data_IF_241654253218
#
_entry.id   IF_241654253218
#
_cell.length_a   1.000
_cell.length_b   1.000
_cell.length_c   1.000
_cell.angle_alpha   90.00
_cell.angle_beta   90.00
_cell.angle_gamma   90.00
#
_symmetry.space_group_name_H-M   'P 1'
#
loop_
_entity.id
_entity.type
_entity.pdbx_description
1 polymer ?
#
# COMPACT_ATOMS: atom_id res chain seq x y z
N UNK A 1 -20.10 -3.51 8.42
CA UNK A 1 -19.61 -2.83 7.59
C UNK A 1 -18.60 -2.28 8.39
N UNK A 2 -17.59 -2.10 8.76
CA UNK A 2 -16.33 -1.51 9.17
C UNK A 2 -15.67 -0.59 7.71
N UNK A 3 -15.21 0.62 7.48
CA UNK A 3 -15.14 1.57 6.53
C UNK A 3 -13.94 1.66 6.16
N UNK A 4 -13.49 0.07 5.66
CA UNK A 4 -12.00 -0.23 5.27
C UNK A 4 -11.83 0.66 3.75
N UNK A 5 -11.01 1.51 3.65
CA UNK A 5 -10.53 2.52 2.20
C UNK A 5 -10.18 0.73 1.18
N UNK A 6 -11.02 0.71 -0.06
CA UNK A 6 -10.66 -0.33 -0.64
C UNK A 6 -10.25 0.21 -2.07
N UNK A 7 -9.46 -0.72 -3.04
CA UNK A 7 -9.15 -0.31 -4.92
C UNK A 7 -10.54 -0.16 -5.26
N UNK A 8 -11.02 1.11 -5.84
CA UNK A 8 -11.74 1.42 -7.03
C UNK A 8 -12.46 -0.13 -7.61
N UNK A 9 -13.58 -0.14 -7.56
CA UNK A 9 -14.22 -1.58 -7.89
C UNK A 9 -14.45 -2.38 -7.66
N UNK A 10 -13.62 -2.71 -6.46
CA UNK A 10 -13.01 -4.52 -5.96
C UNK A 10 -13.58 -3.97 -3.83
N UNK A 11 -13.62 -5.46 -3.78
CA UNK A 11 -13.91 -5.39 -2.15
C UNK A 11 -12.41 -5.64 -1.28
N UNK A 12 -11.30 -5.16 -1.89
CA UNK A 12 -9.77 -5.27 -2.09
C UNK A 12 -9.28 -4.25 -1.24
N UNK A 13 -9.28 -4.79 0.22
CA UNK A 13 -8.38 -3.15 0.93
C UNK A 13 -7.28 -2.57 0.71
N UNK A 14 -7.05 -1.90 0.59
CA UNK A 14 -5.60 -1.12 0.25
C UNK A 14 -4.81 -1.24 1.49
N UNK A 15 -4.62 -1.62 2.63
CA UNK A 15 -4.33 -2.09 3.87
C UNK A 15 -4.02 -3.57 3.25
N UNK A 16 -4.25 -4.19 2.37
CA UNK A 16 -3.76 -5.47 2.24
C UNK A 16 -2.25 -5.74 1.59
N UNK A 17 -2.72 -4.76 0.13
CA UNK A 17 -1.16 -4.47 -0.51
C UNK A 17 -0.27 -4.34 0.53
N UNK A 18 -0.30 -3.13 1.37
CA UNK A 18 1.06 -2.87 1.84
C UNK A 18 1.21 -4.00 3.10
N UNK A 19 0.30 -4.48 3.74
CA UNK A 19 0.44 -6.27 4.59
C UNK A 19 1.57 -7.14 3.66
N UNK A 20 0.94 -7.16 2.36
CA UNK A 20 1.52 -8.56 1.58
C UNK A 20 2.90 -8.16 1.27
N UNK A 21 3.52 -6.55 1.06
CA UNK A 21 4.70 -5.92 0.45
C UNK A 21 5.42 -6.13 1.77
N UNK A 22 4.61 -6.17 3.23
CA UNK A 22 5.49 -6.40 4.57
C UNK A 22 5.87 -7.78 5.04
N UNK A 23 5.50 -8.52 4.51
CA UNK A 23 5.60 -9.59 4.82
C UNK A 23 6.42 -10.21 3.55
N UNK A 24 7.23 -9.48 2.96
CA UNK A 24 8.18 -10.08 1.40
C UNK A 24 7.29 -10.08 -0.13
N UNK A 25 5.90 -9.87 0.04
CA UNK A 25 5.39 -10.25 -1.48
C UNK A 25 5.90 -9.36 -2.51
N UNK A 26 6.01 -9.51 -3.50
CA UNK A 26 6.20 -8.63 -4.46
C UNK A 26 5.19 -8.55 -5.05
N UNK A 27 5.20 -6.89 -5.95
CA UNK A 27 3.81 -6.39 -6.27
C UNK A 27 2.73 -7.41 -7.62
N UNK A 28 3.95 -8.03 -8.32
CA UNK A 28 4.10 -8.62 -8.63
C UNK A 28 2.68 -9.96 -8.58
N UNK A 29 3.35 -10.36 -7.46
CA UNK A 29 2.64 -11.75 -6.29
C UNK A 29 1.32 -11.22 -5.69
N UNK A 30 0.91 -10.01 -5.46
CA UNK A 30 0.03 -9.14 -5.12
C UNK A 30 -0.59 -9.37 -6.27
N UNK A 31 -0.97 -8.76 -7.03
CA UNK A 31 -2.05 -8.73 -8.47
C UNK A 31 -2.20 -9.74 -8.85
N UNK A 32 -1.36 -11.12 -8.64
CA UNK A 32 -1.80 -12.19 -9.17
C UNK A 32 -2.88 -12.89 -7.85
N UNK A 33 -2.48 -12.56 -6.81
CA UNK A 33 -3.77 -13.00 -5.65
C UNK A 33 -5.04 -12.10 -5.86
N UNK A 34 -4.72 -10.56 -6.30
CA UNK A 34 -5.73 -9.96 -6.58
C UNK A 34 -6.22 -9.43 -7.88
N UNK A 35 -6.74 -10.40 -8.91
CA UNK A 35 -6.39 -9.76 -10.12
C UNK A 35 -7.77 -8.98 -10.43
N UNK A 36 -8.42 -8.19 -9.27
CA UNK A 36 -9.29 -7.13 -9.58
C UNK A 36 -8.91 -6.20 -9.23
N UNK A 37 -7.69 -5.73 -9.09
CA UNK A 37 -6.76 -4.12 -8.46
C UNK A 37 -6.01 -4.79 -10.05
N UNK A 38 -6.05 -3.34 -10.39
CA UNK A 38 -4.78 -3.12 -11.62
C UNK A 38 -3.64 -2.69 -11.06
N UNK A 39 -2.42 -2.67 -12.23
CA UNK A 39 -0.99 -2.18 -11.92
C UNK A 39 -0.75 -0.66 -11.29
N UNK A 40 -2.06 0.45 -12.70
CA UNK A 40 -2.08 1.62 -11.92
C UNK A 40 -2.67 1.80 -10.48
N UNK A 41 -3.75 1.12 -9.94
CA UNK A 41 -4.38 1.31 -8.79
C UNK A 41 -3.22 1.21 -7.41
N UNK A 42 -2.87 0.18 -7.85
CA UNK A 42 -1.70 -0.31 -7.12
C UNK A 42 -0.33 0.34 -6.70
N UNK A 43 0.28 1.01 -8.18
CA UNK A 43 1.37 2.03 -8.35
C UNK A 43 0.79 3.40 -7.39
N UNK A 44 -0.16 3.98 -7.76
CA UNK A 44 -0.93 5.07 -7.12
C UNK A 44 -1.19 4.89 -5.61
N UNK A 45 -1.78 3.24 -5.09
CA UNK A 45 -1.37 3.64 -3.43
C UNK A 45 -0.39 3.72 -3.38
N UNK A 46 0.92 3.11 -4.03
CA UNK A 46 2.50 3.24 -3.20
C UNK A 46 2.46 4.45 -3.28
N UNK A 47 2.49 5.49 -4.35
CA UNK A 47 3.01 6.92 -4.69
C UNK A 47 2.14 7.97 -3.38
N UNK A 48 1.14 7.74 -3.50
CA UNK A 48 0.10 8.10 -2.29
C UNK A 48 1.10 7.99 -0.83
N UNK A 49 0.88 6.87 -0.74
CA UNK A 49 1.33 6.39 0.41
C UNK A 49 2.49 7.17 0.66
N UNK A 50 3.79 6.78 -0.13
CA UNK A 50 5.21 7.54 0.22
C UNK A 50 5.08 9.07 0.09
N UNK A 51 4.53 9.56 -0.52
CA UNK A 51 4.07 11.31 -0.49
C UNK A 51 3.81 11.55 0.88
N UNK A 52 2.45 10.80 1.91
CA UNK A 52 1.63 11.32 2.58
C UNK A 52 2.73 10.66 3.91
N UNK A 53 3.52 9.91 3.77
CA UNK A 53 4.70 9.33 4.91
C UNK A 53 5.92 10.31 4.99
N UNK A 54 6.02 11.22 3.96
CA UNK A 54 7.04 12.24 3.85
C UNK A 54 6.48 13.81 4.86
N UNK A 55 5.26 13.42 4.78
CA UNK A 55 4.52 14.30 5.93
C UNK A 55 4.73 14.52 7.57
N UNK A 56 4.86 12.64 8.15
CA UNK A 56 4.64 12.69 9.31
C UNK A 56 6.35 12.43 9.80
N UNK A 57 6.63 13.65 11.10
CA UNK A 57 7.32 14.01 11.52
C UNK A 57 8.64 12.61 12.22
N UNK A 58 7.26 11.51 12.63
CA UNK A 58 8.28 10.56 12.93
C UNK A 58 8.99 9.67 11.91
N UNK A 59 8.99 9.62 10.47
CA UNK A 59 9.96 9.44 9.51
C UNK A 59 11.42 10.03 9.66
N UNK A 60 11.41 11.20 9.62
CA UNK A 60 12.65 12.04 10.05
C UNK A 60 13.36 11.35 10.76
N UNK A 61 12.80 10.83 12.44
CA UNK A 61 13.79 10.25 13.51
C UNK A 61 14.46 9.06 13.25
N UNK A 62 14.14 8.18 11.83
CA UNK A 62 14.15 7.02 11.66
C UNK A 62 15.81 7.01 10.93
N UNK A 63 15.82 7.79 10.36
CA UNK A 63 17.40 8.24 9.60
C UNK A 63 18.34 9.21 10.42
N UNK A 64 18.11 9.43 11.25
CA UNK A 64 19.04 9.91 12.52
C UNK A 64 19.72 8.48 13.13
N UNK A 65 19.29 6.85 13.29
CA UNK A 65 19.28 6.21 13.96
C UNK A 65 19.94 5.29 13.20
N UNK A 66 20.65 5.70 12.29
CA UNK A 66 21.78 4.38 11.27
C UNK A 66 22.89 5.12 10.83
#
# INVERSE_FOLDING_TARGET
>A
MSGAVCFAGTRVPVEALFSNLAIGLSLAEFLEEFPTVTDEQAEAALIFGGEHLKSFDRWQNFESAA
#
